data_IF_899727373313
#
_entry.id   IF_899727373313
#
_cell.length_a   1.000
_cell.length_b   1.000
_cell.length_c   1.000
_cell.angle_alpha   90.00
_cell.angle_beta   90.00
_cell.angle_gamma   90.00
#
_symmetry.space_group_name_H-M   'P 1'
#
loop_
_entity.id
_entity.type
_entity.pdbx_description
1 polymer ?
#
# COMPACT_ATOMS: atom_id res chain seq x y z
N UNK A 1 -11.67 -9.80 7.89
CA UNK A 1 -10.63 -9.64 8.32
C UNK A 1 -10.30 -7.94 8.38
N UNK A 2 -10.51 -7.56 10.00
CA UNK A 2 -10.13 -6.00 9.68
C UNK A 2 -9.15 -5.84 9.54
N UNK A 3 -9.08 -4.39 8.99
CA UNK A 3 -7.85 -3.79 8.39
C UNK A 3 -6.97 -3.72 9.61
N UNK A 4 -7.11 -3.57 10.89
CA UNK A 4 -5.61 -3.69 11.66
C UNK A 4 -5.17 -5.45 11.42
N UNK A 5 -6.36 -5.82 11.22
CA UNK A 5 -5.53 -7.61 11.08
C UNK A 5 -4.93 -7.86 10.09
N UNK A 6 -5.40 -6.69 9.17
CA UNK A 6 -4.77 -7.04 7.31
C UNK A 6 -3.38 -6.45 7.59
N UNK A 7 -3.10 -5.35 8.76
CA UNK A 7 -1.51 -4.93 8.81
C UNK A 7 -0.77 -5.69 9.43
N UNK A 8 -1.10 -6.55 10.16
CA UNK A 8 -0.62 -7.44 10.51
C UNK A 8 0.05 -8.56 9.79
N UNK A 9 -1.15 -9.04 8.65
CA UNK A 9 -0.95 -9.61 7.85
C UNK A 9 -0.02 -9.50 7.10
N UNK A 10 0.37 -8.29 6.30
CA UNK A 10 1.29 -7.52 5.75
C UNK A 10 2.73 -7.81 5.98
N UNK A 11 2.20 -7.40 7.46
CA UNK A 11 3.94 -7.70 8.48
C UNK A 11 4.68 -8.77 8.42
N UNK A 12 3.29 -10.01 8.48
CA UNK A 12 3.96 -11.48 8.52
C UNK A 12 4.50 -11.89 7.14
N UNK A 13 3.78 -11.36 6.44
CA UNK A 13 4.28 -11.38 4.52
C UNK A 13 5.69 -10.82 3.89
N UNK A 14 5.55 -9.98 4.73
CA UNK A 14 7.22 -9.06 4.14
C UNK A 14 7.82 -9.55 4.90
N UNK A 15 8.21 -9.81 6.36
CA UNK A 15 8.66 -10.19 7.42
C UNK A 15 9.18 -12.27 7.32
N UNK A 16 8.62 -12.98 6.44
CA UNK A 16 8.41 -14.42 6.56
C UNK A 16 8.55 -14.61 5.26
N UNK A 17 7.25 -14.76 4.44
CA UNK A 17 7.05 -15.27 3.57
C UNK A 17 7.49 -15.19 2.08
N UNK A 18 7.87 -13.43 2.15
CA UNK A 18 8.38 -12.94 1.01
C UNK A 18 9.78 -12.21 1.52
N UNK A 19 10.59 -12.86 2.74
CA UNK A 19 11.77 -12.54 3.03
C UNK A 19 13.22 -12.51 2.23
N UNK A 20 12.98 -13.23 1.08
CA UNK A 20 13.96 -13.32 0.08
C UNK A 20 13.54 -12.70 -1.14
N UNK A 21 12.36 -12.36 -1.57
CA UNK A 21 11.89 -11.44 -2.61
C UNK A 21 11.53 -9.84 -2.41
N UNK A 22 12.75 -9.41 -2.81
CA UNK A 22 12.58 -8.07 -2.83
C UNK A 22 11.43 -7.57 -3.80
N UNK A 23 10.89 -7.47 -4.81
CA UNK A 23 9.81 -7.00 -5.41
C UNK A 23 8.20 -7.19 -4.43
N UNK A 24 8.33 -8.03 -3.98
CA UNK A 24 7.49 -8.57 -2.65
C UNK A 24 7.47 -8.00 -1.85
N UNK A 25 8.11 -7.67 -1.24
CA UNK A 25 8.76 -6.68 0.11
C UNK A 25 8.08 -5.43 -0.05
N UNK A 26 8.79 -5.34 -1.09
CA UNK A 26 8.45 -3.37 -1.94
C UNK A 26 6.82 -3.37 -2.16
N UNK A 27 6.35 -4.92 -2.40
CA UNK A 27 4.75 -4.50 -2.75
C UNK A 27 4.46 -4.47 -1.48
N UNK A 28 4.43 -5.28 -0.27
CA UNK A 28 3.73 -5.05 1.59
C UNK A 28 3.99 -3.82 1.47
N UNK A 29 5.18 -3.06 1.73
CA UNK A 29 5.37 -2.23 2.02
C UNK A 29 4.80 -0.65 1.64
N UNK A 30 4.26 -0.83 0.71
CA UNK A 30 3.37 -0.23 -0.79
C UNK A 30 2.24 0.02 -0.38
N UNK A 31 1.53 -1.34 -0.10
CA UNK A 31 0.34 -1.33 0.58
C UNK A 31 0.23 -1.06 1.71
N UNK A 32 1.40 -1.18 2.37
CA UNK A 32 1.25 -0.58 4.17
C UNK A 32 0.57 0.56 4.21
N UNK A 33 1.77 1.20 3.35
CA UNK A 33 1.60 3.13 3.22
C UNK A 33 -0.05 3.29 2.14
N UNK A 34 -0.38 2.62 1.66
CA UNK A 34 -1.43 3.32 1.22
C UNK A 34 -2.79 2.75 2.05
N UNK A 35 -2.88 1.74 3.31
CA UNK A 35 -3.78 1.95 4.28
C UNK A 35 -3.46 2.71 4.79
N UNK A 36 -2.13 3.45 5.45
CA UNK A 36 -2.04 4.43 6.29
C UNK A 36 -1.95 5.53 5.95
N UNK A 37 -2.23 6.08 4.75
CA UNK A 37 -2.80 7.23 4.21
C UNK A 37 -4.38 7.47 4.12
N UNK A 38 -4.82 6.37 3.85
CA UNK A 38 -6.52 6.47 4.27
C UNK A 38 -6.82 6.40 5.19
N UNK A 39 -6.31 5.99 6.42
CA UNK A 39 -6.22 5.81 7.87
C UNK A 39 -6.25 7.13 8.30
N UNK A 40 -5.27 7.60 8.23
CA UNK A 40 -4.74 9.15 8.39
C UNK A 40 -5.93 9.91 7.63
N UNK A 41 -6.23 9.98 6.65
CA UNK A 41 -7.55 10.93 5.71
C UNK A 41 -8.84 10.53 6.95
N UNK A 42 -8.88 9.90 7.46
CA UNK A 42 -9.99 9.26 7.73
C UNK A 42 -11.20 8.34 7.00
N UNK A 43 -10.31 7.82 5.65
CA UNK A 43 -11.35 7.53 4.85
C UNK A 43 -11.77 6.03 4.98
N UNK A 44 -10.77 5.24 5.76
CA UNK A 44 -11.13 4.22 6.31
C UNK A 44 -11.04 3.76 8.14
N UNK A 45 -11.27 2.89 8.64
CA UNK A 45 -11.10 3.00 10.40
C UNK A 45 -9.79 1.51 10.16
N UNK A 46 -9.38 1.04 11.57
CA UNK A 46 -8.50 0.72 11.51
C UNK A 46 -9.56 -0.79 11.93
N UNK A 47 -11.11 -0.37 12.81
CA UNK A 47 -11.92 -1.79 12.77
C UNK A 47 -12.52 -2.02 11.10
N UNK A 48 -12.55 -1.57 10.37
CA UNK A 48 -13.39 -1.59 8.94
C UNK A 48 -13.15 -2.97 8.81
N UNK A 49 -14.14 -3.95 7.82
CA UNK A 49 -13.50 -5.22 7.21
C UNK A 49 -13.21 -5.08 6.05
N UNK A 50 -12.19 -5.47 6.07
CA UNK A 50 -10.97 -5.30 4.86
C UNK A 50 -11.99 -5.77 3.85
N UNK A 51 -12.46 -7.04 3.52
CA UNK A 51 -13.37 -7.14 2.13
C UNK A 51 -13.80 -5.70 1.90
N UNK A 52 -14.44 -5.22 2.59
CA UNK A 52 -15.66 -4.10 2.18
C UNK A 52 -14.39 -2.65 1.69
N UNK A 53 -13.61 -2.82 2.13
CA UNK A 53 -12.39 -1.34 1.86
C UNK A 53 -11.76 -1.67 1.04
N UNK A 54 -11.41 -2.94 1.02
CA UNK A 54 -9.97 -3.56 0.12
C UNK A 54 -9.82 -2.92 -1.79
N UNK A 55 -11.07 -2.59 -1.93
CA UNK A 55 -10.87 -2.15 -3.21
C UNK A 55 -10.31 -0.37 -3.15
N UNK A 56 -10.80 0.31 -2.13
CA UNK A 56 -10.25 1.63 -1.97
C UNK A 56 -8.45 1.64 -1.51
N UNK A 57 -8.14 0.72 -1.06
CA UNK A 57 -6.43 0.44 -0.50
C UNK A 57 -6.05 0.03 -2.10
N UNK A 58 -6.23 -0.49 -2.94
CA UNK A 58 -5.48 -1.07 -4.10
C UNK A 58 -5.67 0.32 -5.04
N UNK A 59 -7.13 0.87 -5.06
CA UNK A 59 -7.01 2.29 -5.96
C UNK A 59 -6.04 3.50 -4.85
N UNK A 60 -5.82 3.42 -4.02
CA UNK A 60 -5.11 4.57 -3.31
C UNK A 60 -3.16 4.24 -3.60
N UNK A 61 -3.24 2.51 -3.65
CA UNK A 61 -2.04 2.42 -4.10
C UNK A 61 -1.65 2.58 -5.81
N UNK A 62 -2.42 2.39 -7.19
CA UNK A 62 -2.86 2.83 -8.29
C UNK A 62 -2.13 4.47 -8.26
N UNK A 63 -3.10 5.26 -7.93
CA UNK A 63 -2.86 6.57 -7.90
C UNK A 63 -1.27 7.21 -7.48
N UNK A 64 -0.95 6.42 -6.66
CA UNK A 64 0.48 6.87 -6.03
C UNK A 64 1.69 6.30 -7.26
N UNK A 65 1.63 4.75 -7.31
CA UNK A 65 2.31 4.49 -8.67
C UNK A 65 2.36 5.18 -9.84
N UNK A 66 1.24 5.90 -10.36
CA UNK A 66 1.34 7.03 -11.30
C UNK A 66 1.61 8.16 -11.03
N UNK A 67 1.36 8.55 -9.54
CA UNK A 67 2.19 10.03 -9.41
C UNK A 67 3.72 9.75 -9.49
N UNK A 68 4.32 8.47 -8.70
CA UNK A 68 5.41 8.17 -8.94
C UNK A 68 6.31 8.46 -10.42
N UNK A 69 5.52 7.85 -11.50
CA UNK A 69 5.84 7.21 -12.73
C UNK A 69 5.76 8.88 -13.62
N UNK A 70 4.91 9.89 -13.28
CA UNK A 70 4.74 10.87 -13.85
C UNK A 70 6.16 12.16 -13.11
N UNK A 71 6.43 12.17 -11.94
CA UNK A 71 7.63 12.79 -11.85
C UNK A 71 9.01 12.03 -11.95
N UNK A 72 8.93 10.78 -12.25
CA UNK A 72 10.36 10.46 -13.37
C UNK A 72 10.07 10.68 -14.49
N UNK A 73 9.22 10.68 -14.96
CA UNK A 73 9.00 10.78 -16.46
C UNK A 73 9.86 12.81 -16.59
N UNK A 74 9.03 13.61 -15.69
CA UNK A 74 9.44 15.03 -15.72
C UNK A 74 10.80 15.38 -15.28
N UNK A 75 11.41 15.03 -13.83
CA UNK A 75 12.78 14.51 -14.31
C UNK A 75 13.77 14.56 -15.47
N UNK A 76 13.89 13.22 -15.62
CA UNK A 76 14.20 12.71 -17.57
C UNK A 76 14.30 14.10 -18.45
N UNK A 77 13.15 14.71 -18.54
CA UNK A 77 12.68 15.63 -19.23
C UNK A 77 13.72 17.07 -19.50
N UNK A 78 14.06 17.21 -18.07
CA UNK A 78 14.18 17.86 -17.52
C UNK A 78 16.18 18.15 -17.45
N UNK A 79 16.63 16.87 -18.38
CA UNK A 79 18.12 16.62 -18.41
C UNK A 79 18.55 16.08 -19.50
#
# INVERSE_FOLDING_TARGET
>A
MTVLEFKGFLRHLFSVEYSHDTRMKLFMVQLGWAVDRLLVRERISPFDDYDEVSRLIFDELDVNQRRKDERKRATKANN
#
